data_IF_841727534438
#
_entry.id   IF_841727534438
#
_cell.length_a   1.000
_cell.length_b   1.000
_cell.length_c   1.000
_cell.angle_alpha   90.00
_cell.angle_beta   90.00
_cell.angle_gamma   90.00
#
_symmetry.space_group_name_H-M   'P 1'
#
loop_
_entity.id
_entity.type
_entity.pdbx_description
1 polymer ?
#
# COMPACT_ATOMS: atom_id res chain seq x y z
N UNK A 1 -4.60 14.51 16.49
CA UNK A 1 -4.17 13.69 15.67
C UNK A 1 -2.86 14.81 14.97
N UNK A 2 -3.46 15.81 14.36
CA UNK A 2 -3.40 16.83 13.66
C UNK A 2 -1.60 17.21 14.77
N UNK A 3 -1.80 17.37 15.59
CA UNK A 3 -0.96 17.89 17.13
C UNK A 3 0.37 16.61 17.33
N UNK A 4 -0.16 15.55 16.67
CA UNK A 4 0.80 14.35 16.37
C UNK A 4 1.55 13.82 15.18
N UNK A 5 1.22 14.82 14.28
CA UNK A 5 1.50 14.93 13.08
C UNK A 5 2.76 16.05 12.15
N UNK A 6 2.23 16.97 13.31
CA UNK A 6 3.04 18.40 12.57
C UNK A 6 4.90 18.08 13.20
N UNK A 7 5.13 18.71 12.14
CA UNK A 7 6.93 18.66 11.87
C UNK A 7 7.66 17.35 11.85
N UNK A 8 7.01 16.32 11.30
CA UNK A 8 7.21 15.06 10.74
C UNK A 8 7.21 15.50 9.19
N UNK A 9 8.36 14.28 8.05
CA UNK A 9 8.53 15.26 6.89
C UNK A 9 7.87 13.88 6.03
N UNK A 10 8.03 12.57 6.62
CA UNK A 10 7.23 11.28 6.42
C UNK A 10 6.54 10.24 7.17
N UNK A 11 4.96 10.20 7.28
CA UNK A 11 4.53 8.97 8.00
C UNK A 11 4.69 7.59 7.17
N UNK A 12 4.14 6.86 8.18
CA UNK A 12 4.19 5.49 7.30
C UNK A 12 2.86 4.83 8.16
N UNK A 13 1.65 4.75 6.98
CA UNK A 13 0.61 4.09 6.99
C UNK A 13 0.66 2.57 7.33
N UNK A 14 0.23 1.97 8.14
CA UNK A 14 0.20 0.21 7.61
C UNK A 14 -0.79 -0.15 8.55
N UNK A 15 -1.71 0.60 9.28
CA UNK A 15 -2.99 0.17 9.47
C UNK A 15 -3.54 -0.39 8.72
N UNK A 16 -4.74 -1.44 9.05
CA UNK A 16 -5.82 -2.00 8.67
C UNK A 16 -6.98 -1.12 8.61
N UNK A 17 -7.48 -1.44 7.46
CA UNK A 17 -8.76 -0.52 6.45
C UNK A 17 -10.43 -1.28 7.11
N UNK A 18 -10.21 -1.15 8.31
CA UNK A 18 -11.04 -1.53 9.47
C UNK A 18 -12.32 -0.43 9.66
N UNK A 19 -11.60 0.36 9.16
CA UNK A 19 -12.25 1.64 9.91
C UNK A 19 -11.69 2.77 8.27
N UNK A 20 -12.00 4.34 8.27
CA UNK A 20 -12.14 5.25 7.59
C UNK A 20 -10.97 5.70 7.67
N UNK A 21 -10.14 5.19 9.20
CA UNK A 21 -9.19 6.12 9.77
C UNK A 21 -7.71 6.36 9.12
N UNK A 22 -7.05 5.11 8.31
CA UNK A 22 -5.77 5.46 7.37
C UNK A 22 -6.29 6.38 6.11
N UNK A 23 -7.64 6.44 5.50
CA UNK A 23 -7.82 7.70 4.69
C UNK A 23 -7.89 9.02 5.27
N UNK A 24 -8.73 9.16 6.34
CA UNK A 24 -8.27 10.61 7.31
C UNK A 24 -6.59 11.02 7.25
N UNK A 25 -6.22 9.91 7.65
CA UNK A 25 -4.65 10.22 8.08
C UNK A 25 -4.06 10.70 7.21
N UNK A 26 -4.16 10.05 5.75
CA UNK A 26 -3.41 10.44 4.64
C UNK A 26 -4.16 11.82 4.01
N UNK A 27 -5.13 12.22 4.58
CA UNK A 27 -5.57 13.22 4.02
C UNK A 27 -4.65 14.23 4.70
N UNK A 28 -5.11 13.94 6.39
CA UNK A 28 -4.39 15.46 7.19
C UNK A 28 -2.87 15.19 6.89
N UNK A 29 -2.01 14.27 6.17
CA UNK A 29 -0.67 14.22 5.71
C UNK A 29 -0.50 15.32 4.89
N UNK A 30 -1.07 14.69 3.70
CA UNK A 30 -1.28 16.06 2.48
C UNK A 30 -1.43 17.40 2.75
N UNK A 31 -2.32 17.48 3.24
CA UNK A 31 -2.75 19.16 3.97
C UNK A 31 -1.40 19.14 4.65
N UNK A 32 -0.73 18.67 5.09
CA UNK A 32 0.54 19.39 5.86
C UNK A 32 1.49 19.14 5.25
N UNK A 33 1.96 18.97 3.94
CA UNK A 33 2.89 18.48 3.19
C UNK A 33 3.69 17.39 3.98
N UNK A 34 3.19 16.05 3.65
CA UNK A 34 3.63 15.16 4.84
C UNK A 34 3.70 14.06 3.81
N UNK A 35 4.60 12.88 2.80
CA UNK A 35 4.24 11.85 2.12
C UNK A 35 4.05 11.10 3.10
N UNK A 36 3.19 9.71 2.86
CA UNK A 36 2.68 9.07 3.44
C UNK A 36 2.93 7.53 2.73
N UNK A 37 3.67 6.54 3.29
CA UNK A 37 4.19 5.19 3.01
C UNK A 37 3.34 4.66 3.45
N UNK A 38 2.50 3.42 2.14
CA UNK A 38 1.47 2.42 2.26
C UNK A 38 2.05 1.30 2.65
N UNK A 39 3.12 0.50 3.12
CA UNK A 39 3.50 -0.58 3.11
C UNK A 39 2.42 -1.80 3.23
N UNK A 40 2.20 -2.65 2.26
CA UNK A 40 1.35 -4.44 1.95
C UNK A 40 2.54 -5.56 2.78
N UNK A 41 2.18 -6.03 3.13
CA UNK A 41 2.92 -7.46 2.97
C UNK A 41 1.34 -8.89 2.77
N UNK A 42 2.54 -9.31 1.50
CA UNK A 42 1.37 -10.32 0.72
C UNK A 42 2.19 -11.48 0.72
N UNK A 43 2.29 -11.79 2.06
CA UNK A 43 2.95 -12.89 2.57
C UNK A 43 4.40 -13.01 2.35
N UNK A 44 4.63 -13.74 -0.02
CA UNK A 44 5.68 -13.93 -0.24
C UNK A 44 6.42 -12.58 -1.02
N UNK A 45 5.39 -11.31 -1.02
CA UNK A 45 6.12 -9.97 -1.59
C UNK A 45 5.95 -9.24 -0.22
N UNK A 46 6.52 -8.04 -1.21
CA UNK A 46 5.89 -6.73 -0.35
C UNK A 46 5.42 -5.74 -1.37
N UNK A 47 4.82 -5.15 -1.14
CA UNK A 47 4.34 -3.48 -1.68
C UNK A 47 4.34 -2.21 -1.14
N UNK A 48 5.01 -1.09 -1.67
CA UNK A 48 4.90 0.06 -1.35
C UNK A 48 4.24 0.82 -2.25
N UNK A 49 3.21 2.19 -1.57
CA UNK A 49 2.82 2.84 -2.51
C UNK A 49 2.94 4.30 -1.64
N UNK A 50 2.84 5.13 -2.62
CA UNK A 50 3.41 6.70 -1.85
C UNK A 50 2.18 7.59 -2.07
N UNK A 51 1.58 7.91 -0.70
CA UNK A 51 0.81 8.94 -1.21
C UNK A 51 1.57 10.54 -0.57
N UNK A 52 1.82 11.04 -2.09
CA UNK A 52 2.27 13.02 -1.94
C UNK A 52 1.67 13.76 -2.22
N UNK A 53 1.52 14.63 -1.36
CA UNK A 53 0.79 16.01 -1.49
C UNK A 53 0.08 16.40 -2.57
N UNK A 54 0.77 15.96 -3.76
CA UNK A 54 0.37 16.27 -5.36
C UNK A 54 -0.23 15.11 -5.90
N UNK A 55 -0.13 14.04 -5.37
CA UNK A 55 -0.88 12.74 -5.53
C UNK A 55 -2.22 12.42 -5.51
N UNK A 56 -2.55 11.18 -6.61
CA UNK A 56 -4.12 11.10 -5.78
C UNK A 56 -3.96 10.14 -4.52
N UNK A 57 -5.28 10.41 -4.17
CA UNK A 57 -5.69 9.65 -2.89
C UNK A 57 -5.85 7.98 -3.00
N UNK A 58 -5.54 7.20 -2.18
CA UNK A 58 -6.27 6.05 -2.08
C UNK A 58 -7.87 6.16 -1.81
N UNK A 59 -8.54 7.26 -2.19
CA UNK A 59 -9.91 7.29 -2.19
C UNK A 59 -10.47 6.85 -2.99
N UNK A 60 -9.78 7.32 -4.31
CA UNK A 60 -10.07 7.59 -5.68
C UNK A 60 -9.69 6.07 -6.44
N UNK A 61 -9.51 5.13 -5.45
CA UNK A 61 -10.35 3.78 -6.09
C UNK A 61 -11.55 2.94 -5.27
N UNK A 62 -12.35 4.08 -4.51
CA UNK A 62 -13.64 3.68 -3.75
C UNK A 62 -14.71 4.22 -4.61
N UNK A 63 -15.68 3.19 -5.60
CA UNK A 63 -17.00 3.68 -5.56
C UNK A 63 -17.24 3.99 -4.84
N UNK A 64 -18.66 5.42 -4.83
CA UNK A 64 -19.89 5.41 -4.44
C UNK A 64 -20.35 4.54 -3.35
N UNK A 65 -20.65 4.35 -2.08
CA UNK A 65 -21.24 3.72 -1.39
C UNK A 65 -20.63 2.00 -0.75
N UNK A 66 -18.75 2.24 -1.05
CA UNK A 66 -18.14 0.66 -1.13
C UNK A 66 -17.50 0.61 -0.09
N UNK A 67 -16.92 0.40 1.07
CA UNK A 67 -16.14 0.06 1.68
C UNK A 67 -14.84 0.12 1.48
N UNK A 68 -13.74 0.59 2.19
CA UNK A 68 -12.11 0.32 1.41
C UNK A 68 -11.91 -0.50 2.57
N UNK A 69 -11.19 -1.75 1.75
CA UNK A 69 -10.63 -2.24 2.26
C UNK A 69 -8.97 -2.94 1.63
N UNK A 70 -8.10 -3.54 2.16
CA UNK A 70 -7.18 -3.89 1.80
C UNK A 70 -7.12 -4.81 -0.10
N UNK A 71 -7.75 -5.68 0.03
CA UNK A 71 -8.43 -6.69 -0.89
C UNK A 71 -7.96 -5.78 -2.45
N UNK A 72 -9.23 -4.68 -2.28
CA UNK A 72 -9.16 -3.39 -3.39
C UNK A 72 -7.76 -3.12 -3.76
N UNK A 73 -7.00 -2.71 -2.49
CA UNK A 73 -5.68 -2.45 -2.82
C UNK A 73 -4.89 -3.61 -3.41
N UNK A 74 -5.06 -4.73 -3.51
CA UNK A 74 -4.23 -5.76 -4.06
C UNK A 74 -4.70 -5.77 -5.49
N UNK A 75 -5.77 -5.76 -5.63
CA UNK A 75 -7.15 -6.40 -6.50
C UNK A 75 -6.51 -4.96 -7.89
N UNK A 76 -6.08 -3.99 -7.78
CA UNK A 76 -5.59 -2.87 -8.33
C UNK A 76 -4.19 -3.05 -8.60
N UNK A 77 -3.41 -3.26 -8.18
CA UNK A 77 -2.41 -3.33 -8.02
C UNK A 77 -1.73 -4.74 -9.20
N UNK A 78 -2.35 -5.49 -8.66
CA UNK A 78 -2.22 -6.90 -9.55
C UNK A 78 -3.27 -6.63 -11.21
N UNK A 79 -4.42 -5.94 -11.04
CA UNK A 79 -4.88 -5.77 -12.86
C UNK A 79 -3.79 -4.42 -13.32
N UNK A 80 -2.96 -3.86 -12.76
CA UNK A 80 -1.53 -3.02 -13.05
C UNK A 80 -0.92 -3.64 -13.34
N UNK A 81 -0.49 -4.40 -13.13
CA UNK A 81 0.69 -5.37 -13.55
C UNK A 81 0.26 -6.34 -14.72
N UNK A 82 -0.50 -6.75 -14.02
CA UNK A 82 -1.17 -7.46 -15.90
C UNK A 82 -1.59 -6.94 -16.58
N UNK A 83 -2.23 -5.59 -16.73
CA UNK A 83 -1.58 -4.27 -17.74
C UNK A 83 -0.59 -3.79 -18.42
N UNK A 84 0.26 -4.11 -17.56
CA UNK A 84 1.71 -3.79 -18.15
C UNK A 84 2.41 -5.41 -18.82
N UNK A 85 1.72 -6.49 -18.66
CA UNK A 85 2.42 -7.63 -19.21
C UNK A 85 3.45 -8.28 -18.17
N UNK A 86 2.99 -7.83 -17.17
CA UNK A 86 4.01 -8.58 -15.94
C UNK A 86 2.94 -9.05 -14.42
N UNK A 87 1.62 -10.17 -15.35
CA UNK A 87 1.32 -10.83 -14.46
C UNK A 87 1.66 -11.61 -12.97
N UNK A 88 1.16 -11.37 -11.98
CA UNK A 88 1.94 -11.89 -10.45
C UNK A 88 1.03 -13.04 -10.33
N UNK A 89 0.63 -14.51 -11.01
CA UNK A 89 -0.41 -15.27 -10.88
C UNK A 89 -0.78 -15.25 -9.45
N UNK A 90 -0.01 -16.21 -8.71
CA UNK A 90 0.07 -16.28 -7.34
C UNK A 90 -0.69 -15.21 -6.22
N UNK A 91 -0.17 -13.65 -6.67
CA UNK A 91 -1.35 -12.98 -5.92
C UNK A 91 -2.62 -13.46 -6.78
N UNK A 92 -2.95 -13.19 -7.56
CA UNK A 92 -4.26 -13.75 -8.32
C UNK A 92 -5.14 -15.08 -7.59
N UNK A 93 -4.24 -16.11 -8.00
CA UNK A 93 -4.46 -17.78 -6.87
C UNK A 93 -4.82 -17.05 -5.39
N UNK A 94 -4.28 -16.58 -4.74
CA UNK A 94 -3.91 -16.10 -2.88
C UNK A 94 -5.52 -15.51 -3.07
N UNK A 95 -5.52 -14.44 -3.74
CA UNK A 95 -6.88 -13.56 -4.05
C UNK A 95 -8.44 -14.32 -4.15
N UNK A 96 -8.07 -14.82 -5.05
CA UNK A 96 -9.75 -15.71 -5.38
C UNK A 96 -10.07 -16.56 -4.43
N UNK A 97 -9.01 -17.61 -3.37
CA UNK A 97 -8.97 -18.44 -2.02
C UNK A 97 -9.31 -17.82 -1.15
N UNK A 98 -8.80 -16.48 -0.63
CA UNK A 98 -9.19 -15.93 0.40
C UNK A 98 -10.67 -15.10 0.21
N UNK A 99 -10.63 -14.73 -1.45
CA UNK A 99 -12.72 -14.11 -1.39
C UNK A 99 -13.16 -15.43 -1.03
N UNK A 100 -12.81 -16.69 -1.92
CA UNK A 100 -14.02 -17.75 -1.82
C UNK A 100 -14.03 -18.68 0.15
N UNK A 101 -12.71 -18.42 1.01
CA UNK A 101 -12.80 -18.82 2.52
C UNK A 101 -14.20 -18.35 2.68
N UNK A 102 -14.67 -19.66 3.67
CA UNK A 102 -15.90 -19.70 4.61
C UNK A 102 -15.88 -19.10 5.41
N UNK A 103 -14.77 -18.76 6.06
CA UNK A 103 -14.96 -17.72 7.26
C UNK A 103 -13.70 -16.37 6.92
N UNK A 104 -13.97 -15.71 7.87
CA UNK A 104 -13.65 -14.35 7.75
C UNK A 104 -12.51 -14.31 8.66
N UNK A 105 -11.17 -14.55 7.52
CA UNK A 105 -10.15 -14.33 8.31
C UNK A 105 -9.29 -13.67 7.74
N UNK A 106 -7.92 -13.02 8.53
CA UNK A 106 -7.07 -11.49 8.18
C UNK A 106 -6.35 -12.25 6.92
N UNK A 107 -6.16 -11.85 5.68
CA UNK A 107 -5.14 -11.61 4.79
C UNK A 107 -4.35 -12.39 5.31
N UNK A 108 -3.61 -13.04 4.53
CA UNK A 108 -2.09 -13.71 4.82
C UNK A 108 -0.93 -13.22 5.05
N UNK A 109 -0.43 -12.67 5.96
CA UNK A 109 0.88 -11.87 6.53
C UNK A 109 1.42 -12.76 6.84
N UNK A 110 3.09 -12.86 6.24
CA UNK A 110 4.37 -13.50 6.60
C UNK A 110 5.48 -12.46 7.00
N UNK A 111 6.37 -13.26 7.60
CA UNK A 111 7.48 -12.26 8.32
C UNK A 111 7.95 -12.01 6.84
N UNK A 112 8.13 -13.16 5.84
CA UNK A 112 8.95 -12.96 4.58
C UNK A 112 8.68 -11.42 4.08
N UNK A 113 7.20 -11.24 3.84
CA UNK A 113 7.22 -9.88 3.01
C UNK A 113 7.10 -8.62 3.99
N UNK A 114 6.74 -9.07 5.63
CA UNK A 114 7.34 -7.64 6.48
C UNK A 114 8.80 -7.39 6.47
N UNK A 115 9.45 -8.44 6.28
CA UNK A 115 10.94 -7.93 5.66
C UNK A 115 11.39 -7.02 4.18
N UNK A 116 10.81 -7.79 3.62
CA UNK A 116 10.44 -6.95 2.22
C UNK A 116 9.96 -5.32 2.14
N UNK A 117 8.63 -5.70 2.84
CA UNK A 117 8.06 -3.93 3.22
C UNK A 117 9.11 -3.31 3.90
N UNK A 118 9.96 -3.44 4.52
CA UNK A 118 10.45 -3.10 5.61
C UNK A 118 11.79 -2.21 5.13
N UNK A 119 12.42 -3.31 3.91
CA UNK A 119 13.70 -2.76 3.30
C UNK A 119 13.12 -1.69 2.26
N UNK A 120 11.51 -1.84 1.72
CA UNK A 120 11.45 -0.48 1.09
C UNK A 120 11.11 0.62 1.17
N UNK A 121 10.56 0.15 2.44
CA UNK A 121 10.24 1.82 2.97
C UNK A 121 11.64 2.32 3.64
N UNK A 122 12.74 1.73 4.23
CA UNK A 122 13.57 2.09 4.47
C UNK A 122 14.26 2.77 3.04
N UNK A 123 14.42 2.28 2.27
CA UNK A 123 15.02 2.67 0.88
C UNK A 123 14.04 4.02 0.47
N UNK A 124 13.27 3.99 0.71
CA UNK A 124 12.11 5.20 -0.57
C UNK A 124 12.63 5.68 0.86
N UNK A 125 12.71 6.06 2.55
CA UNK A 125 13.07 6.77 3.53
C UNK A 125 14.17 7.79 2.76
N UNK A 126 15.11 7.29 2.63
CA UNK A 126 16.60 7.25 2.18
C UNK A 126 16.77 8.20 0.92
N UNK A 127 15.33 7.64 -0.30
CA UNK A 127 15.40 8.53 -1.21
C UNK A 127 14.66 9.79 -1.26
N UNK A 128 13.75 9.87 -0.10
CA UNK A 128 12.61 10.93 0.02
C UNK A 128 14.13 12.25 0.89
N UNK A 129 14.59 11.45 1.79
CA UNK A 129 15.54 12.39 2.74
C UNK A 129 16.57 13.07 1.98
N UNK A 130 16.85 12.18 0.76
CA UNK A 130 18.24 12.75 -0.26
C UNK A 130 17.69 13.40 -1.86
N UNK A 131 16.14 13.68 -1.68
CA UNK A 131 15.49 14.71 -2.88
C UNK A 131 15.58 13.64 -4.20
N UNK A 132 15.70 12.48 -4.02
CA UNK A 132 15.68 11.53 -5.02
C UNK A 132 14.45 11.67 -5.72
N UNK A 133 13.78 11.00 -7.14
CA UNK A 133 12.56 10.93 -7.26
C UNK A 133 12.50 9.54 -6.80
N UNK A 134 10.97 9.51 -6.48
CA UNK A 134 10.23 8.22 -6.52
C UNK A 134 9.01 8.17 -7.17
N UNK A 135 8.66 7.26 -7.33
CA UNK A 135 7.20 6.99 -7.55
C UNK A 135 5.90 7.34 -6.52
N UNK A 136 4.89 8.07 -6.78
CA UNK A 136 3.91 8.15 -6.55
C UNK A 136 2.27 7.88 -7.02
N UNK A 137 1.44 7.72 -5.74
CA UNK A 137 0.29 6.86 -6.32
C UNK A 137 -0.31 7.45 -7.52
N UNK A 138 -0.56 6.72 -8.53
CA UNK A 138 -1.13 5.41 -8.91
C UNK A 138 -0.12 4.14 -8.90
N UNK A 139 1.35 4.94 -8.75
CA UNK A 139 2.35 3.94 -9.40
C UNK A 139 2.85 3.20 -7.71
N UNK A 140 3.63 2.04 -8.32
CA UNK A 140 4.10 1.66 -6.49
C UNK A 140 5.49 0.84 -6.96
N UNK A 141 5.64 0.54 -5.75
CA UNK A 141 6.48 -0.50 -5.80
C UNK A 141 6.44 -1.89 -5.45
N UNK A 142 6.79 -2.84 -6.00
CA UNK A 142 6.68 -4.38 -6.04
C UNK A 142 8.03 -5.03 -5.53
N UNK A 143 7.92 -5.94 -4.91
CA UNK A 143 9.31 -7.04 -4.98
C UNK A 143 8.85 -8.30 -3.94
N UNK A 144 8.80 -9.19 -4.81
CA UNK A 144 8.62 -10.69 -4.28
C UNK A 144 9.41 -11.69 -4.50
N UNK A 145 9.66 -12.42 -3.80
CA UNK A 145 10.56 -13.73 -3.59
C UNK A 145 10.01 -15.40 -4.54
N UNK A 146 8.48 -15.06 -4.83
CA UNK A 146 7.93 -15.88 -5.00
C UNK A 146 8.12 -15.60 -6.96
N UNK A 147 9.02 -16.09 -7.28
CA UNK A 147 9.50 -15.86 -8.87
C UNK A 147 9.49 -16.47 -9.88
N UNK A 148 8.90 -18.19 -9.19
CA UNK A 148 9.20 -19.38 -10.20
C UNK A 148 8.05 -19.39 -10.86
#
# INVERSE_FOLDING_TARGET
MESYIQGHKVAINALDFSTDIPLVFDRICQKHNIMVLHPYNLGWGGLVTVIAPDSLSLDSLIKPNEEFNEIKIVKYFSNYLKFWGHPQKWIDEILEEYCNEKEKLSPPQLSVGSWIVAGMCTHLLFKIATKREIKKFPEFYFSSINTD
#
